data_IF_149111341698
#
_entry.id   IF_149111341698
#
_cell.length_a   1.000
_cell.length_b   1.000
_cell.length_c   1.000
_cell.angle_alpha   90.00
_cell.angle_beta   90.00
_cell.angle_gamma   90.00
#
_symmetry.space_group_name_H-M   'P 1'
#
loop_
_entity.id
_entity.type
_entity.pdbx_description
1 polymer ?
#
# COMPACT_ATOMS: atom_id res chain seq x y z
N UNK A 1 -5.07 25.16 -9.26
CA UNK A 1 -5.14 23.95 -10.42
C UNK A 1 -4.43 23.06 -9.83
N UNK A 2 -5.12 21.40 -9.52
CA UNK A 2 -4.17 20.44 -9.03
C UNK A 2 -2.91 20.11 -10.28
N UNK A 3 -1.53 20.22 -10.23
CA UNK A 3 -0.39 20.05 -10.39
C UNK A 3 0.02 18.46 -10.09
N UNK A 4 0.42 18.09 -10.92
CA UNK A 4 1.10 16.38 -10.46
C UNK A 4 2.49 16.20 -10.55
N UNK A 5 3.56 16.56 -10.18
CA UNK A 5 4.97 16.44 -9.87
C UNK A 5 5.14 14.88 -9.77
N UNK A 6 6.60 14.51 -9.93
CA UNK A 6 6.70 13.57 -9.66
C UNK A 6 8.75 13.76 -8.80
N UNK A 7 9.64 13.01 -8.22
CA UNK A 7 10.19 13.01 -7.48
C UNK A 7 12.12 13.00 -8.36
N UNK A 8 11.60 12.74 -9.85
CA UNK A 8 12.74 12.69 -10.98
C UNK A 8 12.89 14.37 -11.43
N UNK A 9 11.58 14.57 -11.45
CA UNK A 9 11.31 16.20 -11.78
C UNK A 9 11.50 17.24 -10.26
N UNK A 10 11.25 16.50 -9.03
CA UNK A 10 11.13 17.58 -8.01
C UNK A 10 11.54 17.27 -6.99
N UNK A 11 13.24 16.51 -7.03
CA UNK A 11 13.56 15.94 -5.68
C UNK A 11 13.12 16.19 -4.04
N UNK A 12 13.04 17.77 -4.25
CA UNK A 12 12.83 18.07 -2.83
C UNK A 12 11.41 18.19 -2.24
N UNK A 13 10.48 17.28 -2.99
CA UNK A 13 9.16 17.35 -2.54
C UNK A 13 8.71 16.18 -1.67
N UNK A 14 9.98 15.38 -1.68
CA UNK A 14 10.14 14.16 -0.83
C UNK A 14 9.69 14.13 0.39
N UNK A 15 10.24 15.39 1.46
CA UNK A 15 9.87 15.61 2.51
C UNK A 15 8.94 16.08 3.34
N UNK A 16 8.38 17.38 2.04
CA UNK A 16 6.61 17.31 2.16
C UNK A 16 5.68 16.76 2.13
N UNK A 17 5.94 15.81 0.97
CA UNK A 17 4.98 14.94 0.79
C UNK A 17 4.68 13.91 2.16
N UNK A 18 5.81 13.29 2.48
CA UNK A 18 5.96 12.25 3.82
C UNK A 18 5.10 13.13 5.01
N UNK A 19 5.26 14.54 5.12
CA UNK A 19 4.88 15.12 6.55
C UNK A 19 2.99 14.92 6.72
N UNK A 20 2.62 14.61 5.20
CA UNK A 20 0.78 14.31 4.87
C UNK A 20 0.04 13.46 5.79
N UNK A 21 1.36 12.78 6.26
CA UNK A 21 0.73 11.43 7.18
C UNK A 21 0.91 9.95 6.68
N UNK A 22 -0.15 9.25 7.19
CA UNK A 22 -0.25 7.68 6.83
C UNK A 22 -1.65 7.22 7.01
N UNK A 23 -1.58 5.93 6.27
CA UNK A 23 -3.06 5.38 6.60
C UNK A 23 -2.50 4.35 7.20
N UNK A 24 -3.58 3.88 8.35
CA UNK A 24 -3.94 2.80 9.30
C UNK A 24 -3.50 3.46 10.56
N UNK A 25 -2.94 2.12 11.56
CA UNK A 25 -1.85 2.25 12.22
C UNK A 25 -0.53 2.19 12.81
N UNK A 26 0.51 2.92 12.94
CA UNK A 26 1.22 3.14 13.21
C UNK A 26 2.38 2.41 12.87
N UNK A 27 1.62 0.89 14.07
CA UNK A 27 2.28 -0.48 13.71
C UNK A 27 2.56 -0.90 12.05
N UNK A 28 1.83 -0.86 10.93
CA UNK A 28 2.21 -1.22 9.87
C UNK A 28 3.19 -0.16 9.50
N UNK A 29 3.93 0.54 9.70
CA UNK A 29 5.24 1.16 9.44
C UNK A 29 6.14 0.32 10.05
N UNK A 30 5.89 -1.09 10.75
CA UNK A 30 6.96 -1.89 11.57
C UNK A 30 7.20 -2.98 11.08
N UNK A 31 6.45 -3.29 9.81
CA UNK A 31 6.77 -4.31 8.97
C UNK A 31 8.12 -4.90 8.58
N UNK A 32 8.33 -5.79 8.01
CA UNK A 32 10.00 -6.55 7.76
C UNK A 32 10.37 -6.08 6.66
N UNK A 33 9.74 -5.90 5.27
CA UNK A 33 9.56 -5.77 4.26
C UNK A 33 9.32 -4.33 4.34
N UNK A 34 8.39 -3.72 4.88
CA UNK A 34 8.35 -2.10 4.80
C UNK A 34 9.70 -1.22 4.01
N UNK A 35 11.08 -1.73 5.10
CA UNK A 35 12.39 -0.68 4.86
C UNK A 35 12.40 -1.16 2.94
N UNK A 36 11.93 -2.17 2.19
CA UNK A 36 12.43 -2.04 0.92
C UNK A 36 11.81 -0.96 0.42
N UNK A 37 10.74 -0.48 0.45
CA UNK A 37 9.96 0.55 -0.19
C UNK A 37 10.41 2.09 0.33
N UNK A 38 11.24 1.72 1.21
CA UNK A 38 11.15 3.53 2.01
C UNK A 38 11.40 4.52 0.95
N UNK A 39 10.48 5.55 1.07
CA UNK A 39 10.58 6.55 0.19
C UNK A 39 11.89 7.06 -0.34
N UNK A 40 13.19 6.72 0.71
CA UNK A 40 14.53 7.42 0.20
C UNK A 40 15.17 5.92 -0.99
N UNK A 41 14.55 5.45 -0.89
CA UNK A 41 14.79 3.72 -1.92
C UNK A 41 13.94 3.76 -3.23
N UNK A 42 12.85 4.55 -2.67
CA UNK A 42 11.62 4.96 -4.21
C UNK A 42 12.36 6.07 -5.03
N UNK A 43 12.78 6.77 -3.97
CA UNK A 43 13.67 8.08 -4.62
C UNK A 43 14.80 8.15 -5.89
N UNK A 44 15.60 6.84 -5.07
CA UNK A 44 16.77 6.75 -5.51
C UNK A 44 16.61 5.91 -6.62
N UNK A 45 15.47 4.90 -6.71
CA UNK A 45 15.47 3.31 -7.90
C UNK A 45 14.30 3.92 -8.62
N UNK A 46 13.40 4.44 -8.52
CA UNK A 46 11.78 4.92 -9.28
C UNK A 46 11.15 6.00 -8.85
N UNK A 47 11.86 7.10 -8.95
CA UNK A 47 11.71 8.53 -8.84
C UNK A 47 10.32 8.85 -9.34
N UNK A 48 10.65 8.05 -10.97
CA UNK A 48 9.51 8.84 -11.63
C UNK A 48 8.15 8.48 -11.39
N UNK A 49 8.29 7.11 -9.77
CA UNK A 49 6.46 6.51 -9.28
C UNK A 49 6.37 7.46 -8.09
N UNK A 50 7.36 7.97 -7.77
CA UNK A 50 6.88 8.30 -6.76
C UNK A 50 5.96 10.24 -7.10
N UNK A 51 4.75 10.04 -6.65
CA UNK A 51 3.97 11.29 -7.14
C UNK A 51 3.86 12.11 -5.91
N UNK A 52 3.89 13.73 -6.56
CA UNK A 52 3.22 14.44 -5.84
C UNK A 52 2.49 15.34 -6.16
N UNK A 53 1.17 15.35 -5.58
CA UNK A 53 -0.23 16.45 -6.11
C UNK A 53 0.19 17.38 -5.15
N UNK A 54 0.23 18.69 -5.92
CA UNK A 54 0.20 20.26 -4.94
C UNK A 54 -1.04 20.87 -5.93
N UNK A 55 -1.70 21.47 -4.48
CA UNK A 55 -2.30 22.54 -5.08
C UNK A 55 -1.67 24.10 -4.64
N UNK A 56 -1.20 24.44 -5.86
CA UNK A 56 -0.89 25.92 -5.19
C UNK A 56 0.64 25.71 -4.76
N UNK A 57 1.11 25.05 -5.56
CA UNK A 57 2.62 24.03 -4.99
C UNK A 57 2.74 23.90 -3.66
N UNK A 58 1.55 23.30 -3.14
CA UNK A 58 1.71 23.12 -1.89
C UNK A 58 1.26 21.66 -1.49
N UNK A 59 2.23 20.80 -1.22
CA UNK A 59 1.02 19.17 -1.20
C UNK A 59 0.20 18.78 -0.56
N UNK A 60 -0.89 18.06 -1.32
CA UNK A 60 -2.20 17.68 -1.13
C UNK A 60 -2.34 16.06 -0.97
N UNK A 61 -1.33 15.65 -1.46
CA UNK A 61 -1.52 13.87 -1.49
C UNK A 61 -0.25 13.41 -2.42
N UNK A 62 -0.14 12.39 -2.19
CA UNK A 62 1.14 11.65 -2.56
C UNK A 62 0.76 10.31 -2.95
N UNK A 63 1.05 9.64 -3.80
CA UNK A 63 1.31 8.33 -4.19
C UNK A 63 2.49 7.47 -4.54
N UNK A 64 2.58 6.67 -4.12
CA UNK A 64 4.01 5.83 -4.64
C UNK A 64 3.44 4.58 -5.28
N UNK A 65 4.24 4.48 -6.08
CA UNK A 65 4.22 3.01 -7.18
C UNK A 65 5.61 2.09 -7.27
N UNK A 66 5.91 1.01 -7.37
CA UNK A 66 7.23 0.23 -7.63
C UNK A 66 6.69 -0.58 -8.96
N UNK A 67 7.62 -0.75 -9.96
CA UNK A 67 7.79 -1.38 -10.87
C UNK A 67 8.54 -3.48 -10.69
N UNK A 68 7.26 -4.09 -11.49
CA UNK A 68 7.62 -5.61 -10.71
C UNK A 68 7.86 -6.55 -12.40
N UNK A 69 8.73 -7.29 -12.00
CA UNK A 69 8.63 -8.66 -13.45
C UNK A 69 7.35 -9.45 -13.02
N UNK A 70 5.87 -8.95 -13.97
CA UNK A 70 4.61 -9.75 -13.30
C UNK A 70 3.59 -9.56 -14.90
N UNK A 71 2.98 -10.64 -15.35
CA UNK A 71 3.43 -11.85 -15.07
C UNK A 71 4.57 -12.62 -15.84
N UNK A 72 5.46 -13.33 -15.52
CA UNK A 72 6.27 -14.53 -15.02
C UNK A 72 5.73 -16.22 -15.30
N UNK A 73 6.84 -16.75 -15.78
CA UNK A 73 6.82 -17.88 -15.81
C UNK A 73 6.87 -18.46 -14.22
N UNK A 74 7.64 -18.11 -13.22
CA UNK A 74 7.83 -18.25 -11.48
C UNK A 74 6.43 -17.71 -11.09
N UNK A 75 5.94 -16.21 -11.64
CA UNK A 75 5.27 -15.60 -11.01
C UNK A 75 3.75 -15.67 -11.99
N UNK A 76 2.99 -16.57 -11.99
CA UNK A 76 1.95 -16.98 -13.16
C UNK A 76 0.60 -16.21 -12.28
N UNK A 77 1.06 -15.78 -10.96
CA UNK A 77 -0.51 -15.03 -10.71
C UNK A 77 -0.01 -13.94 -9.28
N UNK A 78 -1.10 -13.11 -8.81
CA UNK A 78 -0.07 -12.21 -8.05
C UNK A 78 -0.28 -12.43 -6.75
N UNK A 79 0.24 -12.28 -5.79
CA UNK A 79 0.81 -12.86 -4.05
C UNK A 79 0.03 -13.16 -3.18
N UNK A 80 -0.17 -14.01 -2.81
CA UNK A 80 -0.98 -13.95 -1.49
C UNK A 80 -0.73 -12.78 -0.12
N UNK A 81 1.02 -12.57 -0.46
CA UNK A 81 1.64 -11.56 0.61
C UNK A 81 1.21 -10.46 0.01
N UNK A 82 0.52 -9.76 -0.71
CA UNK A 82 -0.03 -8.75 -1.28
C UNK A 82 1.16 -7.89 -1.36
N UNK A 83 0.70 -6.74 -0.60
CA UNK A 83 1.91 -5.70 -0.10
C UNK A 83 3.57 -5.74 -0.04
N UNK A 84 2.98 -6.76 0.95
CA UNK A 84 4.63 -7.44 1.08
C UNK A 84 5.43 -7.94 0.21
N UNK A 85 4.45 -8.92 -0.27
CA UNK A 85 4.90 -9.67 -1.52
C UNK A 85 5.25 -9.06 -2.63
N UNK A 86 4.72 -7.76 -2.70
CA UNK A 86 4.96 -7.05 -4.55
C UNK A 86 6.50 -6.51 -3.60
N UNK A 87 6.62 -5.76 -2.77
CA UNK A 87 7.84 -5.04 -2.05
C UNK A 87 9.07 -6.52 -2.37
N UNK A 88 9.02 -7.40 -1.57
CA UNK A 88 9.74 -8.66 -2.07
C UNK A 88 9.93 -9.21 -3.49
N UNK A 89 9.28 -8.80 -4.10
CA UNK A 89 9.54 -9.03 -5.81
C UNK A 89 10.36 -8.30 -6.42
N UNK A 90 10.19 -6.55 -6.28
CA UNK A 90 10.71 -5.53 -6.70
C UNK A 90 12.08 -5.35 -6.07
N UNK A 91 12.75 -6.27 -5.07
CA UNK A 91 13.68 -6.15 -4.33
C UNK A 91 14.81 -7.29 -4.94
N UNK A 92 13.79 -8.59 -5.43
CA UNK A 92 13.88 -9.38 -5.93
C UNK A 92 14.88 -9.50 -7.25
N UNK A 93 13.48 -8.56 -8.24
CA UNK A 93 13.78 -7.97 -9.76
C UNK A 93 15.20 -7.29 -10.40
N UNK A 94 15.03 -6.47 -8.87
CA UNK A 94 16.10 -5.26 -8.71
C UNK A 94 17.66 -6.03 -8.66
N UNK A 95 17.70 -7.18 -8.00
CA UNK A 95 18.87 -7.64 -7.65
C UNK A 95 19.59 -8.75 -8.47
N UNK A 96 18.26 -9.10 -9.23
CA UNK A 96 18.42 -10.29 -10.67
C UNK A 96 18.31 -9.67 -11.61
N UNK A 97 18.14 -8.21 -11.59
CA UNK A 97 18.23 -7.57 -13.26
C UNK A 97 16.80 -7.84 -14.07
N UNK A 98 16.02 -8.12 -13.72
CA UNK A 98 14.60 -8.41 -14.46
C UNK A 98 14.37 -7.31 -14.84
N UNK A 99 13.38 -7.26 -16.05
CA UNK A 99 13.02 -6.30 -16.73
C UNK A 99 11.43 -6.56 -16.49
N UNK A 100 10.76 -5.31 -15.62
CA UNK A 100 9.56 -5.35 -15.39
C UNK A 100 8.48 -4.85 -16.26
N UNK A 101 6.92 -5.52 -15.92
CA UNK A 101 6.12 -5.41 -16.89
C UNK A 101 5.26 -4.94 -16.27
N UNK A 102 5.10 -4.95 -15.24
CA UNK A 102 3.56 -4.38 -14.54
C UNK A 102 4.19 -3.19 -13.39
N UNK A 103 3.30 -2.27 -12.85
CA UNK A 103 3.36 -1.13 -11.85
C UNK A 103 2.71 -1.40 -10.71
N UNK A 104 2.76 -2.01 -9.55
CA UNK A 104 2.01 -1.96 -8.46
C UNK A 104 2.23 -0.80 -7.70
N UNK A 105 1.13 -0.24 -7.45
CA UNK A 105 0.59 1.19 -6.66
C UNK A 105 0.65 0.65 -5.49
N UNK A 106 1.46 1.24 -4.09
CA UNK A 106 2.19 0.81 -2.75
C UNK A 106 1.03 1.81 -1.97
N UNK A 107 0.91 2.97 -2.51
CA UNK A 107 -0.18 3.69 -1.42
C UNK A 107 -0.45 4.66 -2.59
N UNK A 108 -1.56 5.07 -1.81
CA UNK A 108 -2.42 7.07 -1.88
C UNK A 108 -2.69 7.68 -0.77
N UNK A 109 -2.29 8.46 -0.66
CA UNK A 109 -2.83 9.71 0.58
C UNK A 109 -3.21 10.61 0.29
N UNK A 110 -4.07 11.40 0.96
CA UNK A 110 -4.84 12.67 0.77
C UNK A 110 -4.95 13.26 1.52
N UNK A 111 -4.26 14.20 2.03
CA UNK A 111 -4.41 15.29 3.39
C UNK A 111 -5.36 15.42 3.52
N UNK A 112 -5.92 15.52 5.15
CA UNK A 112 -7.05 15.34 5.84
C UNK A 112 -8.33 16.56 5.10
N UNK A 113 -7.78 18.15 5.12
CA UNK A 113 -7.93 19.22 4.28
C UNK A 113 -8.54 19.05 2.80
N UNK A 114 -7.44 17.84 2.37
CA UNK A 114 -7.90 18.31 0.74
C UNK A 114 -8.81 16.76 -0.20
N UNK A 115 -9.41 16.27 1.73
CA UNK A 115 -10.19 15.07 1.22
C UNK A 115 -11.55 15.19 0.69
N UNK A 116 -11.94 14.30 -0.63
CA UNK A 116 -13.30 14.44 -1.04
C UNK A 116 -13.22 15.43 -2.61
N UNK A 117 -12.29 15.81 -2.41
CA UNK A 117 -11.65 16.53 -3.80
C UNK A 117 -11.58 15.16 -5.03
N UNK A 118 -11.44 14.17 -4.94
CA UNK A 118 -11.29 13.71 -6.10
C UNK A 118 -9.89 12.94 -6.28
N UNK A 119 -8.84 13.99 -5.53
CA UNK A 119 -7.48 13.31 -5.83
C UNK A 119 -6.82 12.08 -5.81
N UNK A 120 -7.21 11.41 -5.27
CA UNK A 120 -6.57 9.89 -4.30
C UNK A 120 -6.97 9.29 -6.22
N UNK A 121 -8.33 9.69 -6.80
CA UNK A 121 -8.72 9.32 -8.32
C UNK A 121 -7.67 9.60 -8.67
N UNK A 122 -7.28 10.78 -9.27
CA UNK A 122 -6.37 11.54 -9.94
C UNK A 122 -4.84 11.34 -10.03
N UNK A 123 -4.85 10.93 -8.88
CA UNK A 123 -3.59 10.05 -8.52
C UNK A 123 -3.80 8.59 -8.91
N UNK A 124 -4.28 7.58 -9.05
CA UNK A 124 -4.04 6.53 -9.51
C UNK A 124 -4.39 6.74 -10.93
N UNK A 125 -4.89 7.54 -11.83
CA UNK A 125 -4.89 7.67 -12.87
C UNK A 125 -3.40 8.16 -13.73
N UNK A 126 -2.84 8.73 -12.39
CA UNK A 126 -1.42 9.46 -13.47
C UNK A 126 -0.76 8.51 -12.95
N UNK A 127 -0.79 7.29 -12.49
CA UNK A 127 0.31 6.02 -12.27
C UNK A 127 -0.38 4.98 -13.58
N UNK A 128 -1.23 5.42 -13.52
CA UNK A 128 -1.58 4.54 -15.27
C UNK A 128 -0.76 5.15 -16.18
N UNK A 129 -0.97 6.55 -16.24
CA UNK A 129 -0.36 7.16 -17.12
C UNK A 129 1.18 7.11 -17.58
N UNK A 130 1.49 6.48 -15.98
CA UNK A 130 3.47 6.53 -15.78
C UNK A 130 3.88 5.50 -16.62
N UNK A 131 2.58 4.18 -16.32
CA UNK A 131 3.10 2.73 -16.10
C UNK A 131 2.80 2.76 -17.84
N UNK A 132 1.85 3.18 -18.58
CA UNK A 132 1.80 3.26 -20.13
C UNK A 132 2.78 3.88 -20.53
N UNK A 133 3.79 5.38 -19.98
CA UNK A 133 4.72 6.05 -20.73
C UNK A 133 6.19 5.27 -20.11
N UNK A 134 6.40 4.18 -19.22
CA UNK A 134 7.26 3.20 -18.74
C UNK A 134 7.60 2.23 -19.75
N UNK A 135 6.26 1.82 -20.37
CA UNK A 135 6.11 1.05 -20.94
C UNK A 135 5.58 -0.31 -20.64
N UNK A 136 5.38 -0.11 -19.30
CA UNK A 136 4.45 -1.51 -18.85
C UNK A 136 3.04 -1.06 -19.60
N UNK A 137 2.46 -3.15 -18.86
CA UNK A 137 1.18 -3.56 -19.61
C UNK A 137 0.33 -3.40 -18.35
N UNK A 138 0.50 -3.38 -17.34
CA UNK A 138 -0.22 -3.95 -16.30
C UNK A 138 0.06 -2.25 -14.54
N UNK A 139 -0.98 -2.15 -14.38
CA UNK A 139 -0.96 -1.53 -13.44
C UNK A 139 -1.82 -2.17 -12.14
N UNK A 140 -1.43 -3.16 -11.30
CA UNK A 140 -2.01 -3.38 -10.08
C UNK A 140 -1.70 -3.42 -8.89
N UNK A 141 -3.01 -3.34 -7.75
CA UNK A 141 -2.94 -2.47 -6.45
C UNK A 141 -3.39 -3.40 -5.60
N UNK A 142 -2.54 -3.53 -4.75
CA UNK A 142 -2.81 -4.41 -3.68
C UNK A 142 -3.74 -3.43 -2.73
N UNK A 143 -5.65 -3.55 -2.51
CA UNK A 143 -6.06 -2.26 -2.00
C UNK A 143 -6.44 -2.95 -0.70
N UNK A 144 -5.72 -2.19 0.60
CA UNK A 144 -6.30 -2.38 2.34
C UNK A 144 -8.17 -1.74 1.94
N UNK A 145 -8.82 -2.61 2.31
CA UNK A 145 -10.44 -2.21 2.59
C UNK A 145 -10.03 -0.88 4.06
N UNK A 146 -10.97 0.26 3.82
CA UNK A 146 -10.88 1.21 4.63
C UNK A 146 -12.10 0.73 5.89
N UNK A 147 -13.02 0.42 5.40
CA UNK A 147 -14.27 0.05 6.07
C UNK A 147 -14.28 -1.51 6.93
N UNK A 148 -13.21 -1.95 6.85
CA UNK A 148 -13.69 -3.45 7.38
C UNK A 148 -13.27 -3.62 9.16
N UNK A 149 -14.03 -3.84 9.26
CA UNK A 149 -14.19 -4.27 10.97
C UNK A 149 -13.51 -5.16 11.37
N UNK A 150 -12.25 -5.11 12.64
CA UNK A 150 -11.41 -6.21 12.40
C UNK A 150 -11.43 -7.40 12.56
N UNK A 151 -12.32 -7.94 13.31
CA UNK A 151 -12.89 -9.14 13.65
C UNK A 151 -13.67 -9.77 12.85
N UNK A 152 -14.29 -9.06 11.78
CA UNK A 152 -15.17 -9.72 10.65
C UNK A 152 -13.93 -10.58 9.72
N UNK A 153 -14.25 -11.85 8.90
CA UNK A 153 -13.70 -12.06 7.52
C UNK A 153 -14.14 -10.99 6.59
N UNK A 154 -12.87 -10.89 5.51
CA UNK A 154 -12.41 -10.25 4.27
C UNK A 154 -13.61 -10.93 3.47
N UNK A 155 -13.88 -12.32 3.66
CA UNK A 155 -14.77 -12.93 2.75
C UNK A 155 -16.44 -12.27 2.95
N UNK A 156 -16.53 -12.06 4.41
CA UNK A 156 -18.43 -12.06 4.62
C UNK A 156 -17.92 -10.34 4.91
N UNK A 157 -16.82 -9.50 5.16
CA UNK A 157 -16.97 -8.30 4.41
C UNK A 157 -16.95 -7.67 3.28
N UNK A 158 -16.13 -8.57 2.43
CA UNK A 158 -16.88 -8.50 0.67
C UNK A 158 -18.16 -8.59 0.53
N UNK A 159 -18.73 -10.00 0.72
CA UNK A 159 -19.85 -10.25 0.36
C UNK A 159 -21.00 -9.27 0.91
N UNK A 160 -20.99 -8.21 1.98
CA UNK A 160 -22.31 -7.50 2.45
C UNK A 160 -21.85 -6.33 1.67
N UNK A 161 -21.13 -5.90 0.42
CA UNK A 161 -21.46 -5.18 -0.40
C UNK A 161 -19.56 -3.98 -0.41
N UNK A 162 -19.26 -3.45 -1.61
CA UNK A 162 -18.22 -2.83 -1.70
C UNK A 162 -17.85 -1.54 -0.64
N UNK A 163 -16.71 -2.18 -0.12
CA UNK A 163 -16.21 -0.10 0.09
C UNK A 163 -15.89 0.53 -0.19
N UNK A 164 -15.86 2.01 0.41
CA UNK A 164 -15.94 2.84 -0.71
C UNK A 164 -14.47 2.69 -1.23
N UNK A 165 -13.26 2.85 -0.73
CA UNK A 165 -12.33 2.91 -1.42
C UNK A 165 -12.03 1.44 -2.02
N UNK A 166 -12.44 0.17 -2.39
CA UNK A 166 -12.71 -0.37 -3.54
C UNK A 166 -13.62 -0.11 -4.55
N UNK A 167 -14.26 0.89 -3.88
CA UNK A 167 -15.36 0.87 -5.10
C UNK A 167 -14.75 2.04 -6.07
N UNK A 168 -13.69 2.99 -5.56
CA UNK A 168 -13.14 4.27 -6.19
C UNK A 168 -12.49 3.51 -7.18
N UNK A 169 -12.01 2.08 -7.11
CA UNK A 169 -10.88 1.51 -7.49
C UNK A 169 -11.69 0.68 -9.03
N UNK A 170 -13.31 0.26 -8.92
CA UNK A 170 -14.17 -0.09 -10.01
C UNK A 170 -14.47 1.14 -10.63
N UNK A 171 -14.71 1.80 -10.49
CA UNK A 171 -15.04 3.32 -11.14
C UNK A 171 -14.32 3.64 -12.12
N UNK A 172 -12.73 3.92 -11.86
CA UNK A 172 -12.00 3.73 -12.41
C UNK A 172 -11.52 2.63 -13.92
N UNK A 173 -12.59 1.57 -14.07
CA UNK A 173 -12.39 0.44 -14.39
C UNK A 173 -11.59 -0.69 -14.35
N UNK A 174 -11.16 -0.82 -12.71
CA UNK A 174 -10.18 -1.25 -12.42
C UNK A 174 -11.19 -2.96 -12.13
N UNK A 175 -10.50 -4.40 -12.48
CA UNK A 175 -11.02 -5.80 -12.38
C UNK A 175 -10.47 -6.11 -10.81
N UNK A 176 -11.42 -6.79 -10.22
CA UNK A 176 -10.98 -7.27 -8.62
C UNK A 176 -10.24 -8.58 -9.41
N UNK A 177 -9.23 -9.30 -8.48
CA UNK A 177 -8.25 -10.36 -8.80
C UNK A 177 -8.29 -11.47 -7.89
N UNK A 178 -8.32 -11.23 -6.74
CA UNK A 178 -8.23 -12.09 -5.73
C UNK A 178 -8.15 -11.08 -4.66
N UNK A 179 -8.07 -11.91 -3.24
CA UNK A 179 -7.75 -11.82 -1.54
C UNK A 179 -6.12 -11.93 -1.48
N UNK A 180 -5.90 -11.16 -1.41
CA UNK A 180 -4.57 -11.49 -0.45
C UNK A 180 -4.88 -11.70 0.89
N UNK A 181 -4.29 -13.14 1.12
CA UNK A 181 -5.00 -12.83 2.98
C UNK A 181 -4.06 -12.54 3.91
N UNK A 182 -2.75 -12.60 3.61
CA UNK A 182 -1.86 -11.88 3.75
C UNK A 182 -0.65 -10.77 3.69
N UNK A 183 -1.61 -10.08 3.78
CA UNK A 183 -1.29 -9.17 2.40
C UNK A 183 -0.29 -8.17 3.30
N UNK A 184 -0.38 -7.89 4.63
CA UNK A 184 0.99 -6.80 5.51
C UNK A 184 0.95 -7.81 6.76
N UNK A 185 1.88 -8.08 7.25
CA UNK A 185 2.93 -8.60 8.43
C UNK A 185 3.66 -8.02 9.35
N UNK A 186 2.84 -7.73 10.79
CA UNK A 186 3.63 -7.09 11.33
C UNK A 186 3.95 -8.27 12.50
N UNK A 187 5.42 -7.72 13.09
CA UNK A 187 5.24 -8.55 14.34
C UNK A 187 6.32 -8.19 15.01
N UNK A 188 6.34 -8.21 16.30
CA UNK A 188 6.75 -7.33 17.39
C UNK A 188 6.96 -7.93 18.75
N UNK A 189 7.77 -7.70 19.99
CA UNK A 189 7.75 -7.99 21.15
C UNK A 189 6.23 -7.23 21.79
N UNK A 190 6.02 -7.66 22.68
CA UNK A 190 4.77 -7.15 23.95
C UNK A 190 5.49 -5.90 24.13
N UNK A 191 6.24 -5.42 24.01
CA UNK A 191 6.71 -3.99 24.74
C UNK A 191 6.51 -3.03 23.23
N UNK A 192 6.99 -3.52 22.21
CA UNK A 192 7.12 -2.97 20.95
C UNK A 192 5.66 -2.63 20.79
N UNK A 193 4.91 -3.84 20.79
CA UNK A 193 3.22 -3.11 20.71
C UNK A 193 2.77 -2.30 21.28
N UNK A 194 2.92 -2.58 22.47
CA UNK A 194 2.60 -0.89 23.93
C UNK A 194 3.41 0.13 23.33
N UNK A 195 4.49 0.08 22.64
CA UNK A 195 4.89 1.41 22.36
C UNK A 195 4.53 2.08 20.76
N UNK A 196 4.12 0.82 19.86
CA UNK A 196 3.16 1.38 19.00
C UNK A 196 1.66 1.79 18.84
N UNK A 197 1.05 1.17 20.04
CA UNK A 197 -0.59 1.07 19.69
C UNK A 197 -1.28 1.87 21.33
N UNK A 198 0.03 2.34 22.24
CA UNK A 198 -0.57 2.28 23.88
C UNK A 198 -1.31 1.11 24.16
N UNK A 199 -1.47 0.04 23.52
CA UNK A 199 -1.99 -1.32 24.55
C UNK A 199 -1.09 -2.34 24.81
N UNK A 200 -1.22 -2.77 26.23
CA UNK A 200 -1.00 -4.04 26.52
C UNK A 200 -1.61 -5.31 26.06
N UNK A 201 -0.87 -5.69 25.22
CA UNK A 201 -1.81 -6.68 24.50
C UNK A 201 -1.42 -8.30 26.11
N UNK A 202 -2.82 -8.71 25.36
CA UNK A 202 -2.41 -10.10 26.10
C UNK A 202 -2.56 -11.77 25.60
N UNK A 203 -2.96 -12.46 25.98
CA UNK A 203 -2.78 -13.67 24.90
C UNK A 203 -4.41 -13.77 24.12
N UNK A 204 -3.93 -14.52 23.29
CA UNK A 204 -5.09 -14.09 22.00
C UNK A 204 -5.67 -12.83 21.44
N UNK A 205 -6.97 -12.56 20.97
CA UNK A 205 -6.77 -11.28 19.96
C UNK A 205 -7.39 -10.40 20.87
N UNK A 206 -6.41 -9.50 20.19
CA UNK A 206 -6.46 -7.69 20.60
C UNK A 206 -6.61 -7.38 19.40
N UNK A 207 -7.98 -5.66 19.50
CA UNK A 207 -7.95 -4.95 18.24
C UNK A 207 -7.17 -3.83 18.59
N UNK A 208 -6.63 -3.24 18.02
CA UNK A 208 -5.72 -2.06 17.92
C UNK A 208 -6.12 -1.20 16.85
N UNK A 209 -6.17 0.46 17.48
CA UNK A 209 -6.70 1.43 16.42
C UNK A 209 -5.56 1.40 15.28
N UNK A 210 -6.53 1.39 14.38
CA UNK A 210 -5.77 1.59 12.90
C UNK A 210 -5.95 0.15 12.04
N UNK A 211 -6.13 -0.77 12.69
CA UNK A 211 -6.10 -2.15 11.87
C UNK A 211 -7.20 -2.44 12.00
N UNK A 212 -7.41 -3.48 10.18
CA UNK A 212 -8.38 -4.29 9.77
C UNK A 212 -8.21 -6.17 10.38
N UNK A 213 -7.55 -5.89 11.43
CA UNK A 213 -7.33 -7.48 11.78
C UNK A 213 -6.99 -7.37 13.54
N UNK A 214 -7.26 -8.46 13.91
CA UNK A 214 -6.90 -8.27 15.67
C UNK A 214 -5.07 -8.95 15.36
N UNK A 215 -4.77 -8.31 16.74
CA UNK A 215 -3.09 -9.02 17.02
C UNK A 215 -3.49 -9.94 17.62
N UNK A 216 -2.67 -11.34 17.20
CA UNK A 216 -2.77 -12.38 17.95
C UNK A 216 -1.34 -12.43 18.94
N UNK A 217 -1.54 -12.66 20.34
CA UNK A 217 -0.36 -12.21 21.15
C UNK A 217 -0.21 -13.67 22.16
N UNK A 218 1.18 -14.13 22.32
CA UNK A 218 1.55 -14.49 23.17
C UNK A 218 2.75 -14.30 23.85
N UNK A 219 2.35 -14.37 25.14
CA UNK A 219 2.91 -13.87 26.71
C UNK A 219 4.40 -14.85 27.13
N UNK A 220 3.88 -16.11 26.60
CA UNK A 220 5.07 -17.18 26.78
C UNK A 220 6.18 -16.99 25.72
N UNK A 221 5.95 -16.47 24.69
CA UNK A 221 6.74 -16.06 23.98
C UNK A 221 7.31 -14.88 23.58
N UNK A 222 7.13 -13.61 23.97
CA UNK A 222 6.93 -12.39 24.27
C UNK A 222 6.92 -11.87 22.53
N UNK A 223 5.65 -12.13 22.21
CA UNK A 223 5.19 -11.60 20.78
C UNK A 223 3.83 -11.54 20.71
N UNK A 224 3.89 -10.59 20.02
CA UNK A 224 2.65 -9.89 19.03
C UNK A 224 2.61 -10.44 17.70
N UNK A 225 1.72 -10.49 16.56
CA UNK A 225 1.95 -10.90 15.16
C UNK A 225 0.23 -10.62 14.82
N UNK A 226 0.27 -9.66 14.09
CA UNK A 226 -0.64 -8.87 13.12
C UNK A 226 -0.46 -9.49 11.43
N UNK A 227 -1.77 -9.94 11.58
CA UNK A 227 -1.25 -10.03 9.77
C UNK A 227 -2.95 -9.86 9.04
N UNK A 228 -3.10 -8.53 8.35
CA UNK A 228 -4.10 -8.50 7.42
C UNK A 228 -4.69 -8.81 6.34
N UNK A 229 -5.32 -8.81 5.52
CA UNK A 229 -6.08 -9.29 4.07
C UNK A 229 -6.09 -7.26 3.16
N UNK A 230 -5.69 -7.77 1.87
CA UNK A 230 -6.17 -7.44 0.87
C UNK A 230 -6.56 -7.43 0.10
N UNK A 231 -6.98 -6.62 -1.08
CA UNK A 231 -7.85 -7.17 -2.40
C UNK A 231 -7.16 -6.88 -3.45
N UNK A 232 -6.86 -7.58 -4.49
CA UNK A 232 -6.03 -7.25 -5.74
C UNK A 232 -6.75 -7.00 -6.59
N UNK A 233 -6.65 -6.14 -6.98
CA UNK A 233 -7.33 -5.24 -8.09
C UNK A 233 -6.33 -4.73 -9.20
N UNK A 234 -6.72 -5.09 -10.68
CA UNK A 234 -5.85 -5.01 -12.11
C UNK A 234 -7.03 -3.53 -12.45
N UNK A 235 -5.87 -2.79 -13.00
CA UNK A 235 -6.33 -1.15 -13.60
C UNK A 235 -5.57 -1.52 -15.54
N UNK A 236 -6.71 -1.30 -16.02
CA UNK A 236 -6.54 -1.38 -17.48
C UNK A 236 -5.80 -0.08 -17.10
N UNK A 237 -4.80 -0.74 -18.54
CA UNK A 237 -3.90 0.31 -18.95
C UNK A 237 -4.16 0.70 -20.48
#
# INVERSE_FOLDING_TARGET
MIRVEDLAARPELRAPALQLGFVGGEFLGHGLTGGLASSKRIAAHWPEFFLVLLDDDVPVARAAAIPVAFPTSERPELPDHGWDGALVWAAEDHLDERSPTALVALEVYVAETARGRGLAAQALLELKNRARRAGLSRLVVPVRPTGKPPLESIVDYLGRGTDPWLRSHERLGAEFRKIAPFAMTVTGTLAQWEQWTGIRLKDGHTVVPGGIAPVLASTEQDLGVYVEPNVWYEHPL
#
